data_IF_466273367611
#
_entry.id   IF_466273367611
#
_cell.length_a   1.000
_cell.length_b   1.000
_cell.length_c   1.000
_cell.angle_alpha   90.00
_cell.angle_beta   90.00
_cell.angle_gamma   90.00
#
_symmetry.space_group_name_H-M   'P 1'
#
loop_
_entity.id
_entity.type
_entity.pdbx_description
1 polymer ?
#
# COMPACT_ATOMS: atom_id res chain seq x y z
N UNK A 1 48.70 -12.73 25.83
CA UNK A 1 48.43 -12.63 24.85
C UNK A 1 47.27 -11.87 24.52
N UNK A 2 47.70 -10.87 23.96
CA UNK A 2 46.99 -9.71 23.91
C UNK A 2 45.93 -8.91 23.01
N UNK A 3 44.88 -8.37 23.43
CA UNK A 3 43.47 -7.86 23.05
C UNK A 3 43.63 -7.01 21.85
N UNK A 4 45.10 -6.91 21.27
CA UNK A 4 45.44 -6.05 19.78
C UNK A 4 45.34 -7.15 18.55
N UNK A 5 45.26 -7.71 18.40
CA UNK A 5 44.82 -8.80 17.08
C UNK A 5 43.54 -8.85 16.87
N UNK A 6 42.61 -8.69 17.74
CA UNK A 6 41.49 -8.64 17.25
C UNK A 6 40.65 -7.33 16.97
N UNK A 7 41.34 -6.28 17.36
CA UNK A 7 40.96 -4.88 16.88
C UNK A 7 41.31 -4.35 15.40
N UNK A 8 43.03 -5.48 14.87
CA UNK A 8 42.61 -4.86 13.32
C UNK A 8 42.10 -5.65 12.45
N UNK A 9 41.45 -6.40 12.84
CA UNK A 9 40.30 -7.16 11.66
C UNK A 9 39.14 -6.37 10.95
N UNK A 10 39.14 -5.36 12.37
CA UNK A 10 37.87 -4.61 12.47
C UNK A 10 38.40 -3.49 11.33
N UNK A 11 38.97 -3.07 10.89
CA UNK A 11 39.57 -1.37 9.95
C UNK A 11 40.25 -1.85 8.56
N UNK A 12 39.97 -3.27 7.85
CA UNK A 12 40.48 -3.37 6.31
C UNK A 12 39.67 -3.85 5.71
N UNK A 13 38.25 -3.25 5.74
CA UNK A 13 37.53 -3.66 4.68
C UNK A 13 36.53 -2.28 4.35
N UNK A 14 37.42 -1.82 3.83
CA UNK A 14 37.00 -0.61 3.19
C UNK A 14 36.63 -0.84 1.56
N UNK A 15 36.08 -0.20 0.63
CA UNK A 15 36.35 -0.62 -0.44
C UNK A 15 36.45 -1.88 -1.20
N UNK A 16 35.81 -2.60 -1.76
CA UNK A 16 34.71 -2.34 -3.31
C UNK A 16 33.91 -3.61 -3.77
N UNK A 17 32.77 -3.51 -4.21
CA UNK A 17 31.98 -4.26 -4.60
C UNK A 17 30.67 -3.42 -4.93
N UNK A 18 30.47 -2.60 -5.27
CA UNK A 18 28.90 -1.53 -6.22
C UNK A 18 27.96 -2.43 -6.84
N UNK A 19 28.03 -3.57 -7.06
CA UNK A 19 27.20 -4.35 -8.39
C UNK A 19 26.38 -5.31 -8.09
N UNK A 20 25.88 -5.41 -6.76
CA UNK A 20 24.20 -6.40 -6.79
C UNK A 20 23.34 -5.31 -6.70
N UNK A 21 23.55 -4.38 -6.02
CA UNK A 21 22.36 -3.20 -5.82
C UNK A 21 21.93 -2.54 -6.81
N UNK A 22 22.28 -2.88 -8.34
CA UNK A 22 21.54 -2.19 -9.40
C UNK A 22 20.57 -3.38 -10.04
N UNK A 23 20.75 -4.29 -9.49
CA UNK A 23 19.89 -5.42 -9.84
C UNK A 23 18.80 -5.52 -8.87
N UNK A 24 18.57 -4.53 -7.71
CA UNK A 24 17.54 -4.91 -6.68
C UNK A 24 16.36 -3.49 -6.91
N UNK A 25 17.02 -2.67 -7.49
CA UNK A 25 16.31 -1.45 -7.64
C UNK A 25 15.53 -1.52 -9.13
N UNK A 26 15.61 -2.37 -10.27
CA UNK A 26 14.89 -2.50 -11.18
C UNK A 26 13.61 -3.76 -11.11
N UNK A 27 13.89 -4.49 -10.58
CA UNK A 27 12.99 -5.31 -10.05
C UNK A 27 11.74 -4.26 -9.26
N UNK A 28 11.85 -3.46 -8.26
CA UNK A 28 10.86 -2.66 -7.62
C UNK A 28 10.69 -1.61 -8.41
N UNK A 29 10.93 -1.16 -9.98
CA UNK A 29 10.64 -0.11 -10.79
C UNK A 29 9.29 -0.83 -11.37
N UNK A 30 9.67 -2.23 -11.91
CA UNK A 30 8.88 -3.39 -12.69
C UNK A 30 7.86 -3.35 -12.59
N UNK A 31 7.88 -3.85 -11.01
CA UNK A 31 6.47 -4.44 -10.06
C UNK A 31 6.62 -4.06 -9.09
N UNK A 32 5.61 -3.43 -9.09
CA UNK A 32 5.22 -2.25 -7.71
C UNK A 32 4.62 -3.31 -6.63
N UNK A 33 3.73 -3.98 -7.37
CA UNK A 33 2.80 -4.94 -6.17
C UNK A 33 4.10 -6.18 -5.29
N UNK A 34 5.26 -6.48 -5.85
CA UNK A 34 6.32 -7.39 -5.82
C UNK A 34 7.11 -6.86 -4.36
N UNK A 35 6.87 -5.44 -3.92
CA UNK A 35 7.63 -4.81 -2.86
C UNK A 35 6.43 -5.12 -1.63
N UNK A 36 6.68 -6.06 -0.30
CA UNK A 36 6.61 -5.87 0.44
C UNK A 36 6.79 -4.58 1.33
N UNK A 37 5.12 -4.24 1.57
CA UNK A 37 5.39 -2.43 2.57
C UNK A 37 6.44 -2.26 3.35
N UNK A 38 7.31 -3.33 3.61
CA UNK A 38 8.59 -2.97 4.91
C UNK A 38 9.86 -2.94 3.89
N UNK A 39 9.77 -3.59 2.19
CA UNK A 39 10.71 -3.33 1.39
C UNK A 39 10.93 -1.78 1.05
N UNK A 40 9.68 -0.89 1.31
CA UNK A 40 9.57 0.04 1.08
C UNK A 40 10.67 1.17 1.79
N UNK A 41 10.96 0.50 3.21
CA UNK A 41 11.89 1.14 3.93
C UNK A 41 13.43 1.17 3.80
N UNK A 42 13.62 0.40 2.19
CA UNK A 42 15.36 0.57 1.73
C UNK A 42 15.98 1.36 0.60
N UNK A 43 14.99 1.77 -0.10
CA UNK A 43 14.70 2.23 -1.51
C UNK A 43 14.84 3.76 -1.58
N UNK A 44 16.03 4.24 -1.13
CA UNK A 44 16.18 6.19 -1.17
C UNK A 44 16.67 6.23 -2.70
N UNK A 45 15.65 6.95 -3.58
CA UNK A 45 16.59 7.45 -4.58
C UNK A 45 16.01 8.13 -5.74
N UNK A 46 14.46 8.40 -6.13
CA UNK A 46 13.68 8.55 -7.14
C UNK A 46 12.96 9.62 -7.21
N UNK A 47 13.04 10.56 -6.11
CA UNK A 47 12.27 11.16 -5.74
C UNK A 47 12.57 12.54 -5.61
N UNK A 48 13.54 12.98 -6.58
CA UNK A 48 13.70 14.27 -6.70
C UNK A 48 12.93 14.49 -8.12
N UNK A 49 11.95 13.94 -9.13
CA UNK A 49 12.03 14.59 -10.18
C UNK A 49 10.20 14.45 -10.55
N UNK A 50 9.46 13.74 -9.62
CA UNK A 50 8.26 13.75 -9.36
C UNK A 50 7.77 15.25 -8.98
N UNK A 51 8.90 16.13 -7.80
CA UNK A 51 7.74 16.77 -6.88
C UNK A 51 7.90 18.12 -7.71
N UNK A 52 8.30 18.07 -9.00
CA UNK A 52 8.21 19.45 -10.13
C UNK A 52 6.89 19.32 -11.08
N UNK A 53 6.72 18.21 -11.12
CA UNK A 53 5.31 17.33 -11.74
C UNK A 53 4.36 17.65 -11.04
N UNK A 54 4.09 17.46 -10.00
CA UNK A 54 2.60 17.48 -9.41
C UNK A 54 2.09 18.82 -9.44
N UNK A 55 2.91 19.55 -9.16
CA UNK A 55 2.22 21.53 -9.24
C UNK A 55 2.06 21.48 -10.44
N UNK A 56 2.73 21.36 -11.71
CA UNK A 56 2.81 21.64 -13.37
C UNK A 56 1.68 20.66 -14.03
N UNK A 57 1.76 19.47 -13.72
CA UNK A 57 0.42 18.35 -14.03
C UNK A 57 -0.51 18.44 -13.84
N UNK A 58 -0.70 19.34 -12.99
CA UNK A 58 -2.67 19.44 -13.00
C UNK A 58 -3.35 20.00 -13.93
N UNK A 59 -2.33 21.51 -14.50
CA UNK A 59 -2.84 22.11 -15.16
C UNK A 59 -2.33 21.39 -16.93
N UNK A 60 -1.43 20.62 -16.97
CA UNK A 60 -1.48 19.41 -17.60
C UNK A 60 -2.30 18.68 -18.34
N UNK A 61 -2.82 17.64 -17.46
CA UNK A 61 -4.21 16.66 -17.30
C UNK A 61 -5.14 17.58 -17.13
N UNK A 62 -5.47 19.05 -17.06
CA UNK A 62 -6.76 19.40 -17.75
C UNK A 62 -6.42 19.81 -19.60
N UNK A 63 -5.31 19.64 -19.99
CA UNK A 63 -4.88 19.79 -21.36
C UNK A 63 -4.84 19.10 -22.46
N UNK A 64 -4.26 17.83 -22.17
CA UNK A 64 -3.64 16.59 -22.80
C UNK A 64 -4.66 15.32 -22.95
N UNK A 65 -5.34 15.20 -23.86
CA UNK A 65 -5.18 14.00 -24.23
C UNK A 65 -5.25 12.27 -23.43
N UNK A 66 -5.49 12.10 -22.04
CA UNK A 66 -5.18 10.94 -21.85
C UNK A 66 -6.73 10.17 -20.78
N UNK A 67 -7.86 10.79 -21.55
CA UNK A 67 -9.55 10.24 -20.97
C UNK A 67 -9.89 10.25 -22.43
N UNK A 68 -9.24 9.42 -23.58
CA UNK A 68 -9.93 8.65 -24.64
C UNK A 68 -10.23 7.13 -23.37
N UNK A 69 -10.91 7.15 -22.86
CA UNK A 69 -12.19 6.02 -22.38
C UNK A 69 -13.39 6.66 -21.62
N UNK A 70 -14.03 7.01 -22.46
CA UNK A 70 -15.65 7.31 -22.30
C UNK A 70 -16.24 5.96 -21.74
N UNK A 71 -17.03 6.36 -20.42
CA UNK A 71 -17.45 5.04 -19.73
C UNK A 71 -15.90 4.89 -18.41
N UNK A 72 -16.44 5.05 -17.62
CA UNK A 72 -17.17 4.60 -16.03
C UNK A 72 -17.23 5.13 -15.12
N UNK A 73 -17.93 6.25 -14.66
CA UNK A 73 -18.45 7.15 -14.15
C UNK A 73 -18.67 6.64 -12.77
N UNK A 74 -19.18 5.47 -12.38
CA UNK A 74 -19.52 4.63 -11.36
C UNK A 74 -18.24 3.99 -10.89
N UNK A 75 -17.48 3.60 -11.95
CA UNK A 75 -16.28 2.52 -11.61
C UNK A 75 -14.98 2.66 -10.84
N UNK A 76 -14.42 3.74 -11.11
CA UNK A 76 -13.84 4.07 -10.52
C UNK A 76 -14.06 3.94 -8.59
N UNK A 77 -14.90 4.62 -8.16
CA UNK A 77 -15.06 4.34 -6.88
C UNK A 77 -15.37 3.34 -6.84
N UNK A 78 -15.69 1.84 -6.97
CA UNK A 78 -16.30 0.60 -6.88
C UNK A 78 -15.05 -0.20 -7.20
N UNK A 79 -14.23 0.15 -8.13
CA UNK A 79 -13.21 -0.21 -8.54
C UNK A 79 -11.72 -0.19 -7.08
N UNK A 80 -11.98 1.12 -6.50
CA UNK A 80 -10.84 1.39 -5.51
C UNK A 80 -11.72 0.84 -3.91
N UNK A 81 -12.96 0.68 -4.09
CA UNK A 81 -13.38 -0.21 -2.93
C UNK A 81 -12.86 -1.53 -2.93
N UNK A 82 -12.85 -2.03 -4.57
CA UNK A 82 -13.12 -3.99 -4.35
C UNK A 82 -11.10 -3.84 -4.09
N UNK A 83 -10.28 -2.76 -4.68
CA UNK A 83 -8.77 -2.83 -4.06
C UNK A 83 -8.76 -2.86 -2.63
N UNK A 84 -9.25 -2.03 -2.14
CA UNK A 84 -9.17 -1.93 -0.97
C UNK A 84 -9.68 -3.26 -0.33
N UNK A 85 -11.06 -3.76 -0.33
CA UNK A 85 -11.26 -4.56 -0.04
C UNK A 85 -10.07 -6.37 0.16
N UNK A 86 -9.41 -6.29 -1.50
CA UNK A 86 -8.58 -7.28 -1.51
C UNK A 86 -7.43 -7.35 -0.67
N UNK A 87 -6.65 -5.86 -0.49
CA UNK A 87 -5.70 -5.76 0.07
C UNK A 87 -5.92 -5.68 1.53
N UNK A 88 -7.37 -5.45 2.17
CA UNK A 88 -7.73 -6.03 3.39
C UNK A 88 -7.36 -7.51 3.41
N UNK A 89 -8.04 -7.95 2.85
CA UNK A 89 -8.34 -9.51 3.10
C UNK A 89 -7.15 -10.33 3.20
N UNK A 90 -6.10 -9.85 1.99
CA UNK A 90 -4.49 -10.55 1.70
C UNK A 90 -4.12 -10.14 3.50
N UNK A 91 -3.90 -8.60 3.73
CA UNK A 91 -3.26 -8.21 5.14
C UNK A 91 -4.40 -8.68 6.13
N UNK A 92 -5.21 -9.23 6.25
CA UNK A 92 -6.12 -10.02 7.42
C UNK A 92 -5.42 -11.37 7.37
N UNK A 93 -5.29 -12.00 6.06
CA UNK A 93 -4.56 -13.62 6.17
C UNK A 93 -3.13 -13.52 6.86
N UNK A 94 -2.30 -12.63 6.24
CA UNK A 94 -1.14 -12.52 6.53
C UNK A 94 -0.71 -12.49 7.86
N UNK A 95 -1.94 -11.18 8.94
CA UNK A 95 -2.05 -10.93 9.64
C UNK A 95 -1.47 -12.56 10.71
N UNK A 96 -2.89 -13.13 10.14
CA UNK A 96 -3.62 -14.50 11.06
C UNK A 96 -1.84 -15.78 11.22
N UNK A 97 -1.66 -15.62 9.68
CA UNK A 97 -0.64 -16.52 9.24
C UNK A 97 0.83 -16.22 10.60
N UNK A 98 1.23 -14.98 10.90
CA UNK A 98 2.03 -14.49 11.49
C UNK A 98 2.01 -14.77 12.80
N UNK A 99 0.31 -15.05 13.07
CA UNK A 99 0.45 -15.03 14.52
C UNK A 99 0.27 -16.57 14.98
N UNK A 100 -0.15 -17.63 13.63
CA UNK A 100 0.37 -18.83 13.66
C UNK A 100 1.99 -19.00 13.77
N UNK A 101 2.45 -18.74 12.51
CA UNK A 101 4.01 -18.65 12.42
C UNK A 101 4.63 -18.30 14.30
N UNK A 102 3.91 -17.63 14.85
CA UNK A 102 4.51 -16.62 16.18
C UNK A 102 4.51 -18.03 17.50
N UNK A 103 2.64 -18.64 17.44
CA UNK A 103 3.06 -19.34 18.19
C UNK A 103 3.52 -20.84 18.15
N UNK A 104 4.46 -21.23 16.77
CA UNK A 104 4.63 -22.65 16.55
C UNK A 104 5.81 -21.97 16.73
N UNK A 105 6.36 -20.89 16.80
CA UNK A 105 8.31 -20.82 16.97
C UNK A 105 7.86 -20.52 19.10
N UNK A 106 6.94 -20.23 19.17
CA UNK A 106 7.19 -20.30 21.07
C UNK A 106 7.09 -21.59 21.38
N UNK A 107 6.14 -22.51 20.62
CA UNK A 107 5.97 -23.91 21.57
C UNK A 107 7.40 -24.69 20.91
N UNK A 108 8.30 -24.06 20.04
CA UNK A 108 9.79 -24.55 20.12
C UNK A 108 10.47 -24.48 21.21
N UNK A 109 10.67 -26.12 21.41
CA UNK A 109 12.00 -26.39 22.54
C UNK A 109 13.54 -25.96 22.40
N UNK A 110 13.41 -24.54 23.22
CA UNK A 110 15.37 -23.94 22.76
C UNK A 110 15.76 -24.69 24.03
N UNK A 111 16.90 -25.54 23.69
CA UNK A 111 18.23 -26.28 24.33
C UNK A 111 18.35 -25.44 25.22
N UNK A 112 18.16 -25.02 26.91
CA UNK A 112 18.85 -24.18 27.51
C UNK A 112 20.79 -24.56 27.55
N UNK A 113 21.23 -24.20 26.95
CA UNK A 113 22.59 -23.95 27.20
C UNK A 113 22.71 -24.76 28.41
N UNK A 114 23.91 -25.69 28.24
CA UNK A 114 23.41 -27.22 29.32
C UNK A 114 24.04 -26.38 30.69
N UNK A 115 22.76 -26.75 31.77
CA UNK A 115 23.29 -26.96 33.19
C UNK A 115 24.46 -27.16 33.26
N UNK A 116 25.98 -27.77 33.26
CA UNK A 116 27.06 -28.67 33.58
C UNK A 116 26.57 -29.43 34.49
N UNK A 117 25.95 -31.06 33.79
CA UNK A 117 25.69 -31.84 34.69
C UNK A 117 24.87 -32.87 34.00
N UNK A 118 25.20 -32.89 32.40
CA UNK A 118 24.82 -34.36 31.21
C UNK A 118 25.47 -33.98 30.12
N UNK A 119 25.86 -35.55 30.36
CA UNK A 119 27.05 -35.81 29.42
C UNK A 119 26.36 -35.95 27.73
N UNK A 120 25.57 -35.37 27.16
CA UNK A 120 24.61 -35.60 25.89
C UNK A 120 25.93 -34.74 25.21
N UNK A 121 26.02 -35.72 24.15
CA UNK A 121 27.29 -35.97 22.86
C UNK A 121 26.82 -34.66 22.70
N UNK A 122 28.06 -33.67 22.15
CA UNK A 122 27.90 -32.38 21.56
C UNK A 122 27.77 -32.51 19.99
N UNK A 123 27.56 -33.59 19.44
CA UNK A 123 27.16 -33.96 18.35
C UNK A 123 25.64 -33.64 18.26
N UNK A 124 25.22 -34.53 19.10
CA UNK A 124 23.39 -34.63 18.69
C UNK A 124 23.01 -33.28 19.33
N UNK A 125 22.84 -32.65 20.51
CA UNK A 125 22.73 -30.97 19.90
C UNK A 125 22.67 -30.22 19.12
N UNK A 126 24.14 -30.21 18.24
CA UNK A 126 23.92 -29.46 17.08
C UNK A 126 23.42 -29.73 16.06
N UNK A 127 22.41 -31.41 15.94
CA UNK A 127 21.67 -32.24 14.96
C UNK A 127 20.19 -31.38 15.61
N UNK A 128 20.16 -31.78 16.27
CA UNK A 128 18.52 -30.83 16.86
C UNK A 128 18.18 -29.69 16.76
N UNK A 129 19.51 -29.24 16.85
CA UNK A 129 19.45 -27.83 16.49
C UNK A 129 19.47 -27.22 15.31
N UNK A 130 19.65 -28.07 13.85
CA UNK A 130 19.74 -28.03 12.15
C UNK A 130 18.24 -28.54 12.29
N UNK A 131 17.80 -29.27 12.74
CA UNK A 131 16.19 -29.22 12.58
C UNK A 131 15.56 -28.56 13.30
N UNK A 132 15.80 -27.70 13.81
CA UNK A 132 14.80 -26.58 14.54
C UNK A 132 14.65 -25.60 13.44
N UNK A 133 16.27 -25.32 13.21
CA UNK A 133 15.75 -24.36 12.27
C UNK A 133 15.71 -24.71 10.64
N UNK A 134 15.54 -25.80 10.67
CA UNK A 134 14.47 -26.59 9.19
C UNK A 134 13.20 -26.62 9.39
N UNK A 135 12.99 -26.96 10.54
CA UNK A 135 11.36 -26.82 10.99
C UNK A 135 10.82 -25.25 11.18
N UNK A 136 11.72 -23.99 11.60
CA UNK A 136 11.34 -22.85 11.20
C UNK A 136 10.98 -22.28 9.92
N UNK A 137 11.79 -22.71 8.90
CA UNK A 137 11.66 -22.58 7.41
C UNK A 137 10.51 -23.67 6.81
N UNK A 138 10.38 -24.61 7.25
CA UNK A 138 8.91 -25.03 6.83
C UNK A 138 7.97 -24.60 7.14
N UNK A 139 7.67 -24.16 8.65
CA UNK A 139 6.59 -24.07 9.02
C UNK A 139 6.22 -21.94 8.04
N UNK A 140 7.38 -21.47 8.66
CA UNK A 140 7.34 -20.02 7.50
C UNK A 140 6.69 -20.16 6.35
N UNK A 141 6.95 -21.41 5.48
CA UNK A 141 6.78 -21.36 4.37
C UNK A 141 5.07 -22.25 4.29
N UNK A 142 4.51 -23.38 4.87
CA UNK A 142 3.49 -23.66 5.55
C UNK A 142 2.52 -22.66 6.00
N UNK A 143 2.80 -21.60 6.38
CA UNK A 143 2.20 -20.43 6.99
C UNK A 143 2.32 -19.83 6.43
N UNK A 144 3.06 -18.69 6.12
CA UNK A 144 3.08 -17.48 5.79
C UNK A 144 3.16 -17.14 4.09
N UNK A 145 4.32 -18.11 4.04
CA UNK A 145 4.32 -18.42 1.94
C UNK A 145 2.83 -19.31 1.79
N UNK A 146 2.26 -19.81 2.70
CA UNK A 146 1.09 -20.63 1.90
C UNK A 146 -0.31 -19.50 1.92
N UNK A 147 -0.22 -17.96 2.19
CA UNK A 147 -1.05 -17.30 2.38
C UNK A 147 -1.84 -16.93 0.61
N UNK A 148 -3.56 -17.12 0.61
CA UNK A 148 -3.59 -17.07 -0.70
C UNK A 148 -2.85 -15.74 -1.58
N UNK A 149 -2.74 -15.43 -2.93
CA UNK A 149 -1.90 -14.74 -3.23
C UNK A 149 -0.23 -14.52 -3.50
N UNK A 150 0.11 -15.46 -2.11
CA UNK A 150 1.52 -14.61 -1.49
C UNK A 150 2.38 -14.78 -3.04
N UNK A 151 2.89 -15.51 -3.74
CA UNK A 151 3.36 -15.31 -4.74
C UNK A 151 2.95 -14.43 -5.88
N UNK A 152 1.81 -13.91 -6.24
CA UNK A 152 1.99 -13.66 -7.11
C UNK A 152 1.94 -12.20 -6.37
N UNK A 153 1.31 -11.69 -5.21
CA UNK A 153 1.42 -10.25 -4.53
C UNK A 153 3.04 -10.09 -4.56
N UNK A 154 4.02 -11.16 -4.17
CA UNK A 154 5.59 -10.34 -3.46
C UNK A 154 6.39 -11.34 -3.98
N UNK A 155 6.46 -12.57 -4.86
CA UNK A 155 7.39 -12.97 -6.20
C UNK A 155 8.45 -13.13 -5.66
N UNK A 156 8.60 -13.75 -4.40
CA UNK A 156 9.77 -14.00 -3.41
C UNK A 156 9.97 -15.21 -3.08
N UNK A 157 11.22 -15.55 -3.41
CA UNK A 157 12.00 -17.16 -2.61
C UNK A 157 11.88 -16.77 -1.29
N UNK A 158 11.66 -17.98 -0.08
CA UNK A 158 11.65 -17.64 0.88
C UNK A 158 12.72 -16.77 1.55
N UNK A 159 13.72 -16.88 0.95
CA UNK A 159 15.00 -16.01 1.95
C UNK A 159 15.34 -14.64 1.61
N UNK A 160 14.25 -14.47 0.33
CA UNK A 160 14.11 -12.59 0.48
C UNK A 160 13.16 -12.19 1.32
N UNK A 161 12.07 -13.33 1.25
CA UNK A 161 11.02 -13.00 2.04
C UNK A 161 11.00 -13.01 3.91
N UNK A 162 11.67 -13.95 3.82
CA UNK A 162 11.89 -14.10 5.28
C UNK A 162 13.27 -13.19 5.99
N UNK A 163 14.27 -12.57 5.07
CA UNK A 163 15.61 -11.82 5.22
C UNK A 163 14.88 -10.32 5.40
N UNK A 164 14.08 -10.21 5.03
CA UNK A 164 13.02 -8.58 4.80
C UNK A 164 12.28 -8.59 5.67
N UNK A 165 11.18 -9.85 6.08
CA UNK A 165 9.93 -9.83 7.19
C UNK A 165 11.14 -9.37 8.84
N UNK A 166 12.54 -10.66 8.86
CA UNK A 166 13.13 -10.26 10.19
C UNK A 166 14.11 -9.90 9.98
N UNK A 167 15.22 -9.36 8.99
CA UNK A 167 16.57 -8.81 8.39
C UNK A 167 17.47 -9.77 8.15
N UNK A 168 18.37 -9.44 7.95
CA UNK A 168 19.27 -10.37 7.22
C UNK A 168 20.22 -10.92 8.41
N UNK A 169 20.46 -10.43 9.17
CA UNK A 169 21.20 -10.99 10.46
C UNK A 169 20.45 -12.42 10.58
N UNK A 170 19.22 -12.57 10.66
CA UNK A 170 18.36 -13.46 10.85
C UNK A 170 18.10 -14.17 10.36
N UNK A 171 17.73 -14.17 8.35
CA UNK A 171 18.22 -14.74 7.66
C UNK A 171 19.12 -15.61 7.74
N UNK A 172 20.62 -15.07 7.68
CA UNK A 172 21.41 -15.79 7.42
C UNK A 172 21.86 -16.78 9.04
N UNK A 173 21.13 -16.69 10.18
CA UNK A 173 21.01 -17.63 11.12
C UNK A 173 20.07 -18.76 10.69
N UNK A 174 19.07 -18.26 10.08
CA UNK A 174 17.49 -19.62 10.16
C UNK A 174 18.28 -20.16 8.43
N UNK A 175 19.03 -19.75 7.75
CA UNK A 175 19.46 -20.38 6.18
C UNK A 175 20.88 -21.29 6.33
N UNK A 176 21.80 -20.57 7.24
CA UNK A 176 22.57 -21.42 7.34
C UNK A 176 23.37 -21.39 9.24
N UNK A 177 22.69 -21.55 9.08
CA UNK A 177 22.72 -21.44 10.99
C UNK A 177 23.05 -22.94 11.94
N UNK A 178 23.51 -23.32 12.73
CA UNK A 178 23.80 -24.42 13.48
C UNK A 178 23.74 -24.55 14.75
N UNK A 179 22.62 -23.78 15.43
CA UNK A 179 22.41 -23.35 16.50
C UNK A 179 20.56 -22.49 17.03
N UNK A 180 19.88 -22.99 16.77
CA UNK A 180 18.36 -22.29 17.48
C UNK A 180 18.53 -22.37 18.72
N UNK A 181 18.97 -21.00 19.38
CA UNK A 181 19.09 -20.71 20.55
C UNK A 181 18.46 -19.98 21.07
N UNK A 182 18.44 -19.31 22.56
CA UNK A 182 17.21 -19.12 23.20
C UNK A 182 16.84 -17.65 22.91
N UNK A 183 18.36 -16.86 22.86
CA UNK A 183 18.13 -14.93 21.84
C UNK A 183 17.61 -15.66 20.84
N UNK A 184 17.98 -15.83 19.50
CA UNK A 184 17.69 -16.63 18.39
C UNK A 184 15.84 -16.44 18.47
N UNK A 185 15.49 -17.49 19.07
CA UNK A 185 13.84 -17.46 19.56
C UNK A 185 13.15 -16.16 19.49
N UNK A 186 13.97 -15.36 20.79
CA UNK A 186 13.09 -14.32 21.60
C UNK A 186 13.84 -13.24 20.24
N UNK A 187 14.34 -13.25 19.51
CA UNK A 187 14.55 -12.51 18.54
C UNK A 187 13.54 -12.37 17.67
N UNK A 188 12.90 -13.38 16.93
CA UNK A 188 12.18 -13.84 16.19
C UNK A 188 10.63 -13.81 16.67
N UNK A 189 10.38 -13.96 17.52
CA UNK A 189 9.39 -14.35 18.30
C UNK A 189 9.20 -12.63 18.26
N UNK A 190 10.13 -12.05 18.84
CA UNK A 190 9.90 -10.08 18.97
C UNK A 190 9.34 -9.54 17.49
N UNK A 191 10.48 -10.15 16.03
CA UNK A 191 10.35 -9.38 14.55
C UNK A 191 8.56 -9.79 14.33
N UNK A 192 8.46 -10.92 14.54
CA UNK A 192 7.26 -11.62 14.11
C UNK A 192 6.05 -10.92 15.03
N UNK A 193 6.38 -10.28 16.03
CA UNK A 193 5.37 -9.55 16.25
C UNK A 193 5.11 -7.87 16.14
N UNK A 194 6.42 -7.72 15.87
CA UNK A 194 6.38 -5.98 15.19
C UNK A 194 5.99 -6.50 13.39
N UNK A 195 5.78 -7.50 12.75
CA UNK A 195 5.05 -7.86 11.23
C UNK A 195 3.48 -7.55 11.80
N UNK A 196 3.16 -8.16 12.90
CA UNK A 196 1.86 -8.28 12.81
C UNK A 196 1.00 -6.97 13.11
N UNK A 197 2.19 -6.05 14.21
CA UNK A 197 1.86 -4.56 14.65
C UNK A 197 2.01 -3.94 13.18
N UNK A 198 2.55 -3.96 12.35
CA UNK A 198 2.60 -3.59 10.99
C UNK A 198 1.08 -3.94 10.49
N UNK A 199 1.07 -5.02 10.13
CA UNK A 199 0.06 -5.48 9.68
C UNK A 199 -1.48 -4.68 10.10
N UNK A 200 -1.68 -4.61 11.60
CA UNK A 200 -2.32 -4.23 12.07
C UNK A 200 -2.87 -2.58 11.96
N UNK A 201 -1.77 -2.00 11.57
CA UNK A 201 -1.33 -0.52 11.52
C UNK A 201 -2.20 -0.03 9.99
N UNK A 202 -1.77 -0.95 9.42
CA UNK A 202 -1.81 -1.17 7.84
C UNK A 202 -3.54 -1.26 7.56
N UNK A 203 -4.37 -2.25 8.10
CA UNK A 203 -5.43 -2.57 8.07
C UNK A 203 -6.36 -0.75 8.87
N UNK A 204 -5.65 -0.41 9.91
CA UNK A 204 -6.11 0.43 10.27
C UNK A 204 -6.47 1.79 9.48
N UNK A 205 -5.31 1.82 8.63
CA UNK A 205 -5.08 2.68 7.31
C UNK A 205 -6.04 2.20 6.07
N UNK A 206 -6.28 1.11 5.62
CA UNK A 206 -6.70 0.57 4.97
C UNK A 206 -8.39 1.22 5.24
N UNK A 207 -9.31 0.96 6.85
CA UNK A 207 -10.52 0.72 7.40
C UNK A 207 -10.32 2.55 7.02
N UNK A 208 -9.42 3.62 7.40
CA UNK A 208 -9.58 4.71 7.37
C UNK A 208 -9.99 5.37 5.78
N UNK A 209 -9.53 4.94 4.92
CA UNK A 209 -9.41 4.92 2.99
C UNK A 209 -10.71 4.27 3.10
N UNK A 210 -11.17 3.88 2.96
CA UNK A 210 -12.62 2.57 2.90
C UNK A 210 -13.50 3.63 3.33
N UNK A 211 -13.70 3.98 4.67
CA UNK A 211 -14.98 5.02 5.50
C UNK A 211 -14.56 6.34 4.39
N UNK A 212 -13.29 6.75 4.11
CA UNK A 212 -12.95 8.07 3.18
C UNK A 212 -13.86 7.91 1.96
N UNK A 213 -13.35 6.73 1.13
CA UNK A 213 -14.27 6.49 -0.21
C UNK A 213 -15.77 6.30 -0.41
N UNK A 214 -16.45 5.42 0.82
CA UNK A 214 -17.53 5.51 0.86
C UNK A 214 -18.12 6.96 1.18
N UNK A 215 -17.78 7.56 1.95
CA UNK A 215 -18.20 9.04 2.13
C UNK A 215 -18.61 9.75 1.08
N UNK A 216 -17.43 9.58 0.22
CA UNK A 216 -16.89 10.31 -1.21
C UNK A 216 -18.07 9.51 -2.06
N UNK A 217 -18.45 8.22 -2.15
CA UNK A 217 -19.74 7.80 -2.90
C UNK A 217 -20.98 7.73 -2.35
N UNK A 218 -21.17 8.19 -1.20
CA UNK A 218 -22.11 8.66 -0.85
C UNK A 218 -22.54 10.32 -1.07
N UNK A 219 -21.73 10.90 -1.10
CA UNK A 219 -21.56 12.43 -1.25
C UNK A 219 -22.22 12.48 -2.89
N UNK A 220 -21.39 11.57 -3.76
CA UNK A 220 -21.27 11.83 -4.89
C UNK A 220 -23.06 11.31 -5.66
N UNK A 221 -23.01 10.06 -4.65
CA UNK A 221 -24.33 9.65 -4.99
C UNK A 221 -25.65 10.34 -4.48
N UNK A 222 -25.38 11.06 -3.76
CA UNK A 222 -26.84 12.32 -3.04
C UNK A 222 -26.55 13.28 -4.09
N UNK A 223 -25.23 14.19 -4.68
CA UNK A 223 -25.66 15.17 -5.29
C UNK A 223 -26.61 15.03 -6.76
N UNK A 224 -26.12 13.21 -6.95
CA UNK A 224 -26.43 13.25 -8.53
C UNK A 224 -28.07 12.77 -8.19
N UNK A 225 -28.66 12.33 -7.45
CA UNK A 225 -29.69 12.06 -7.32
C UNK A 225 -30.57 13.15 -6.71
N UNK A 226 -30.00 14.75 -6.34
CA UNK A 226 -30.94 15.71 -6.55
C UNK A 226 -31.04 16.51 -7.69
N UNK A 227 -29.70 16.79 -8.55
CA UNK A 227 -30.04 16.95 -10.10
C UNK A 227 -30.40 16.14 -10.98
N UNK A 228 -30.86 14.72 -10.85
CA UNK A 228 -31.64 13.78 -11.44
C UNK A 228 -32.87 14.52 -11.41
N UNK A 229 -33.61 15.04 -10.26
CA UNK A 229 -35.26 15.38 -9.52
C UNK A 229 -35.63 16.20 -10.99
N UNK A 230 -34.79 17.29 -11.33
CA UNK A 230 -34.89 18.81 -11.36
C UNK A 230 -34.54 18.57 -13.05
N UNK A 231 -33.71 17.42 -13.68
CA UNK A 231 -33.13 17.34 -15.17
C UNK A 231 -34.07 17.32 -16.39
N UNK A 232 -34.18 18.11 -17.17
CA UNK A 232 -35.58 18.47 -17.84
C UNK A 232 -35.51 17.27 -18.58
N UNK A 233 -36.11 16.87 -19.08
CA UNK A 233 -36.29 15.61 -20.22
C UNK A 233 -36.13 15.89 -21.56
N UNK A 234 -36.25 17.00 -21.45
CA UNK A 234 -35.84 17.79 -22.83
C UNK A 234 -35.76 19.26 -22.90
N UNK A 235 -34.52 19.68 -22.93
CA UNK A 235 -34.49 21.41 -22.62
C UNK A 235 -34.94 22.15 -23.60
N UNK A 236 -35.47 21.73 -25.15
CA UNK A 236 -36.32 22.77 -25.59
C UNK A 236 -37.53 22.63 -25.49
N UNK A 237 -37.72 21.45 -24.82
CA UNK A 237 -39.55 21.77 -24.02
C UNK A 237 -40.13 22.31 -23.31
N UNK A 238 -38.67 22.50 -22.53
CA UNK A 238 -38.57 22.65 -20.83
C UNK A 238 -39.29 24.52 -20.91
N UNK A 239 -39.97 25.01 -19.99
CA UNK A 239 -40.37 26.63 -19.69
C UNK A 239 -39.23 27.10 -19.38
N UNK A 240 -39.24 28.55 -19.05
CA UNK A 240 -38.11 29.33 -19.21
C UNK A 240 -37.89 29.36 -17.15
N UNK A 241 -38.91 28.96 -16.54
CA UNK A 241 -38.80 28.37 -14.73
C UNK A 241 -38.15 27.41 -14.95
N UNK A 242 -38.31 26.25 -15.59
CA UNK A 242 -37.89 24.68 -15.46
C UNK A 242 -36.06 25.28 -15.44
N UNK A 243 -35.97 25.63 -16.74
CA UNK A 243 -34.32 26.18 -17.36
C UNK A 243 -33.73 26.59 -15.71
N UNK A 244 -34.59 27.60 -15.64
CA UNK A 244 -33.62 28.39 -14.70
C UNK A 244 -33.53 27.52 -13.21
N UNK A 245 -34.48 26.71 -12.80
CA UNK A 245 -34.51 26.03 -11.62
C UNK A 245 -33.34 25.40 -11.89
N UNK A 246 -32.92 24.06 -12.98
CA UNK A 246 -32.34 23.80 -13.78
C UNK A 246 -30.94 23.88 -13.24
N UNK A 247 -30.68 25.32 -14.05
CA UNK A 247 -29.34 26.18 -13.82
C UNK A 247 -28.89 26.35 -12.46
N UNK A 248 -30.08 27.00 -11.62
CA UNK A 248 -29.51 26.63 -10.39
C UNK A 248 -29.33 25.09 -9.53
N UNK A 249 -29.90 24.43 -10.04
CA UNK A 249 -29.36 23.26 -9.08
C UNK A 249 -28.00 22.36 -9.55
N UNK A 250 -27.57 22.86 -11.33
CA UNK A 250 -26.52 22.33 -11.77
C UNK A 250 -25.36 23.48 -11.00
N UNK A 251 -25.34 24.79 -10.67
CA UNK A 251 -24.49 25.67 -9.66
C UNK A 251 -23.96 24.95 -8.35
N UNK A 252 -25.27 24.43 -7.68
CA UNK A 252 -25.58 23.77 -6.27
C UNK A 252 -24.48 22.72 -6.20
N UNK A 253 -24.60 21.64 -7.22
CA UNK A 253 -24.02 20.64 -7.71
C UNK A 253 -22.79 20.75 -8.20
N UNK A 254 -22.31 21.57 -8.77
CA UNK A 254 -20.81 22.14 -9.00
C UNK A 254 -20.11 22.59 -7.93
N UNK A 255 -20.90 23.22 -6.56
CA UNK A 255 -20.21 23.99 -5.77
C UNK A 255 -19.93 22.26 -4.87
N UNK A 256 -21.10 21.56 -4.37
CA UNK A 256 -21.07 20.57 -4.11
C UNK A 256 -19.79 19.58 -4.25
N UNK A 257 -19.61 19.38 -5.66
CA UNK A 257 -18.53 18.51 -6.45
C UNK A 257 -17.11 19.72 -5.94
N UNK A 258 -17.24 20.61 -6.15
CA UNK A 258 -15.89 21.60 -5.80
C UNK A 258 -15.40 21.18 -3.92
N UNK A 259 -16.51 21.12 -3.26
CA UNK A 259 -15.97 20.92 -2.10
C UNK A 259 -15.97 19.98 -1.82
N UNK A 260 -16.28 18.28 -2.29
CA UNK A 260 -15.63 16.91 -2.19
C UNK A 260 -14.31 17.27 -2.94
N UNK A 261 -14.19 17.56 -3.74
CA UNK A 261 -12.69 17.48 -4.31
C UNK A 261 -11.50 18.20 -3.63
N UNK A 262 -11.93 19.52 -2.88
CA UNK A 262 -10.88 20.11 -2.03
C UNK A 262 -10.81 19.28 -0.53
N UNK A 263 -12.08 18.88 -0.41
CA UNK A 263 -11.39 17.94 0.98
C UNK A 263 -11.00 16.80 0.95
N UNK A 264 -11.18 16.30 0.08
CA UNK A 264 -10.13 14.97 -0.60
C UNK A 264 -8.86 15.30 -0.95
N UNK A 265 -8.17 16.36 -1.86
CA UNK A 265 -6.94 16.83 -1.71
C UNK A 265 -6.57 17.24 -0.40
N UNK A 266 -7.41 17.45 0.36
CA UNK A 266 -6.83 18.70 1.91
C UNK A 266 -6.50 17.20 2.82
N UNK A 267 -7.42 16.05 2.64
CA UNK A 267 -7.37 14.85 3.60
C UNK A 267 -5.57 14.31 3.13
N UNK A 268 -5.40 13.70 1.27
CA UNK A 268 -4.21 13.33 0.69
C UNK A 268 -2.97 14.47 0.94
N UNK A 269 -3.15 15.60 1.22
CA UNK A 269 -1.51 16.22 1.58
C UNK A 269 -1.42 16.59 3.19
N UNK A 270 -2.92 16.39 3.79
CA UNK A 270 -2.29 15.95 5.44
C UNK A 270 -1.44 14.78 5.60
N UNK A 271 -2.39 13.25 4.74
CA UNK A 271 -1.63 12.24 4.85
C UNK A 271 -0.24 12.07 4.44
N UNK A 272 0.10 12.95 3.25
CA UNK A 272 1.49 12.92 2.77
C UNK A 272 2.18 14.15 3.30
N UNK A 273 2.35 14.67 3.89
CA UNK A 273 2.80 15.32 5.03
C UNK A 273 2.83 14.72 6.37
N UNK A 274 2.29 13.66 6.97
CA UNK A 274 2.25 13.39 8.02
C UNK A 274 3.43 11.90 7.45
N UNK A 275 3.00 11.04 6.71
CA UNK A 275 3.94 10.38 5.98
C UNK A 275 5.42 10.55 5.85
N UNK A 276 5.67 11.81 5.13
CA UNK A 276 7.11 12.09 5.09
C UNK A 276 7.75 13.04 6.11
N UNK A 277 6.83 12.91 7.26
CA UNK A 277 7.35 13.38 8.35
C UNK A 277 8.19 12.19 8.59
N UNK A 278 7.42 11.38 8.46
CA UNK A 278 8.18 9.63 9.49
C UNK A 278 8.43 8.56 8.74
N UNK A 279 9.24 9.13 7.12
CA UNK A 279 9.70 8.47 6.41
C UNK A 279 9.76 9.19 4.97
N UNK A 280 10.58 8.34 4.19
CA UNK A 280 10.89 8.71 2.56
C UNK A 280 9.72 7.71 1.44
N UNK A 281 8.69 7.76 1.80
CA UNK A 281 7.85 6.76 1.14
C UNK A 281 7.27 6.85 0.42
N UNK A 282 6.99 6.10 -0.59
CA UNK A 282 5.64 6.08 -1.97
C UNK A 282 4.25 6.40 -0.88
N UNK A 283 3.66 7.05 -1.86
CA UNK A 283 2.21 7.73 -1.39
C UNK A 283 1.97 6.52 -1.08
N UNK A 284 0.77 6.10 0.02
CA UNK A 284 -0.23 5.21 0.24
C UNK A 284 -1.55 4.98 -0.81
N UNK A 285 -1.83 5.60 -1.15
CA UNK A 285 -2.74 5.58 -2.41
C UNK A 285 -2.02 5.16 -3.55
N UNK A 286 -1.07 5.56 -4.01
CA UNK A 286 -0.12 5.07 -4.92
C UNK A 286 -0.02 3.79 -5.11
N UNK A 287 0.50 2.75 -4.02
CA UNK A 287 0.47 1.34 -3.76
C UNK A 287 -1.15 0.57 -3.95
N UNK A 288 -2.11 1.43 -3.11
CA UNK A 288 -3.17 0.62 -2.89
C UNK A 288 -3.81 0.86 -4.52
N UNK A 289 -4.22 1.59 -5.23
CA UNK A 289 -4.51 1.74 -6.42
C UNK A 289 -3.80 1.76 -7.60
N UNK A 290 -2.58 1.19 -7.25
CA UNK A 290 -1.93 0.57 -8.45
C UNK A 290 -2.55 0.05 -9.95
N UNK A 291 -3.37 -0.67 -9.47
CA UNK A 291 -4.14 -1.73 -10.24
C UNK A 291 -5.33 -0.98 -10.75
N UNK A 292 -5.19 0.16 -10.93
CA UNK A 292 -6.17 1.14 -11.56
C UNK A 292 -5.60 2.04 -12.45
N UNK A 293 -6.44 2.71 -13.56
CA UNK A 293 -6.09 3.50 -14.16
C UNK A 293 -5.87 4.93 -13.59
N UNK A 294 -6.11 5.28 -12.13
CA UNK A 294 -5.78 6.43 -11.84
C UNK A 294 -5.22 6.41 -9.86
N UNK A 295 -4.63 6.55 -9.86
CA UNK A 295 -4.19 6.46 -8.23
C UNK A 295 -5.02 7.54 -7.40
N UNK A 296 -5.68 8.07 -7.80
CA UNK A 296 -7.04 9.20 -7.44
C UNK A 296 -8.25 8.73 -7.53
N UNK A 297 -8.82 7.40 -7.52
CA UNK A 297 -10.22 7.04 -7.75
C UNK A 297 -10.81 8.70 -6.87
N UNK A 298 -11.20 8.58 -6.23
CA UNK A 298 -12.27 9.56 -5.97
C UNK A 298 -11.96 11.46 -6.67
N UNK A 299 -10.85 11.42 -6.72
CA UNK A 299 -10.40 12.66 -7.46
C UNK A 299 -11.08 13.26 -8.97
N UNK A 300 -10.67 11.77 -9.57
CA UNK A 300 -10.83 11.41 -10.64
C UNK A 300 -12.45 11.24 -11.20
N UNK A 301 -13.30 10.19 -10.14
CA UNK A 301 -14.69 10.53 -10.52
C UNK A 301 -15.41 11.86 -10.24
N UNK A 302 -14.84 12.66 -9.32
CA UNK A 302 -15.26 14.14 -8.87
C UNK A 302 -14.92 14.57 -10.38
N UNK A 303 -14.19 15.00 -11.31
CA UNK A 303 -13.59 15.63 -11.86
C UNK A 303 -14.56 15.22 -13.16
N UNK A 304 -14.90 14.09 -13.27
CA UNK A 304 -15.66 14.03 -14.68
C UNK A 304 -17.31 14.27 -14.63
N UNK A 305 -17.56 14.37 -12.59
CA UNK A 305 -19.20 14.55 -12.76
C UNK A 305 -18.97 16.28 -13.26
N UNK A 306 -17.61 16.92 -12.55
CA UNK A 306 -17.78 18.77 -13.10
C UNK A 306 -17.55 18.92 -13.88
N UNK A 307 -17.07 18.29 -15.01
CA UNK A 307 -17.26 17.66 -16.88
C UNK A 307 -18.40 17.78 -17.48
N UNK A 308 -18.90 16.70 -16.99
CA UNK A 308 -20.28 16.84 -17.00
C UNK A 308 -21.33 17.93 -16.77
N UNK A 309 -21.18 18.52 -15.63
CA UNK A 309 -22.08 19.45 -15.12
C UNK A 309 -21.59 20.83 -16.38
N UNK A 310 -20.38 20.94 -16.76
CA UNK A 310 -20.15 22.21 -17.41
C UNK A 310 -20.50 22.10 -18.75
N UNK A 311 -20.93 20.88 -19.80
CA UNK A 311 -21.24 20.54 -20.16
C UNK A 311 -22.84 20.83 -20.43
N UNK A 312 -23.74 20.09 -19.50
CA UNK A 312 -24.93 20.49 -19.17
C UNK A 312 -24.95 22.22 -18.85
N UNK A 313 -24.40 22.97 -18.11
CA UNK A 313 -24.86 24.11 -18.09
C UNK A 313 -24.25 24.89 -19.19
N UNK A 314 -23.81 24.73 -20.13
CA UNK A 314 -23.53 25.12 -21.23
C UNK A 314 -25.08 25.31 -22.44
N UNK A 315 -25.47 23.66 -22.41
CA UNK A 315 -26.33 23.56 -23.02
C UNK A 315 -27.83 24.21 -22.56
N UNK A 316 -27.73 24.48 -20.88
CA UNK A 316 -29.52 24.82 -20.61
C UNK A 316 -28.87 26.57 -20.80
N UNK A 317 -27.76 27.32 -21.10
CA UNK A 317 -27.47 28.29 -21.07
C UNK A 317 -27.93 29.15 -22.36
N UNK A 318 -27.27 28.05 -23.22
CA UNK A 318 -27.55 27.98 -24.70
C UNK A 318 -28.89 27.69 -25.33
N UNK A 319 -30.14 27.65 -24.53
CA UNK A 319 -31.56 27.02 -24.52
C UNK A 319 -31.96 28.37 -23.92
N UNK A 320 -31.44 28.68 -22.82
CA UNK A 320 -31.94 30.19 -22.44
C UNK A 320 -32.35 30.87 -23.58
N UNK A 321 -30.72 31.45 -24.14
CA UNK A 321 -30.25 32.35 -24.82
C UNK A 321 -31.25 32.21 -26.40
N UNK A 322 -31.31 31.37 -26.30
CA UNK A 322 -32.05 31.29 -27.85
C UNK A 322 -33.49 31.70 -28.01
N UNK A 323 -34.35 32.00 -27.04
CA UNK A 323 -35.70 32.64 -25.92
C UNK A 323 -35.92 34.15 -26.02
N UNK A 324 -34.60 34.38 -26.42
CA UNK A 324 -34.22 36.28 -26.17
C UNK A 324 -33.55 35.92 -27.10
#
# INVERSE_FOLDING_TARGET
>A
MSVERIQRVIRSFGSTRLLPVAGMCLSVLLFPKVAPMWVLHVLGGITGFLNAIASNLLWELANREWLAGAAVVGGYIREALGEIEAEREFTEAERDALEVFAADVRAMTVHRGANVNTNAPVLSVRANDTEQLAQIRTRYRETVMSVPNYDEMYDSGFDRSFAAEFGDDLAAVVEGGTQFSRPVRQLLVTQTSTSIEERERHLDALTVERSSVESARRHLEETDRLLERTEPRRLIHSSFEELLEYDRDIRAATESYQQLLEARQRELHANSRSLRRRSKRTFFQEYLYQALDTPFPVLAATLDRLRTLGDRQRAVVDSIARRY
#
